data_IF_301263150383
#
_entry.id   IF_301263150383
#
_cell.length_a   1.000
_cell.length_b   1.000
_cell.length_c   1.000
_cell.angle_alpha   90.00
_cell.angle_beta   90.00
_cell.angle_gamma   90.00
#
_symmetry.space_group_name_H-M   'P 1'
#
loop_
_entity.id
_entity.type
_entity.pdbx_description
1 polymer ?
#
# COMPACT_ATOMS: atom_id res chain seq x y z
N UNK A 1 4.35 2.01 13.33
CA UNK A 1 3.77 1.24 12.49
C UNK A 1 4.66 1.37 11.69
N UNK A 2 4.97 0.58 10.60
CA UNK A 2 5.42 0.13 9.40
C UNK A 2 5.39 1.88 8.34
N UNK A 3 5.82 2.55 7.92
CA UNK A 3 5.22 3.76 7.10
C UNK A 3 5.39 3.17 5.74
N UNK A 4 3.65 2.71 5.04
CA UNK A 4 3.44 1.67 4.81
C UNK A 4 4.26 2.14 3.19
N UNK A 5 4.36 0.67 2.67
CA UNK A 5 4.34 0.77 1.04
C UNK A 5 3.11 0.67 0.40
N UNK A 6 2.58 2.72 -0.16
CA UNK A 6 1.29 2.77 -0.12
C UNK A 6 0.39 1.69 -1.20
N UNK A 7 -0.52 0.95 -0.22
CA UNK A 7 -1.34 -0.52 -0.51
C UNK A 7 -2.46 0.73 -0.37
N UNK A 8 -3.53 0.21 -1.25
CA UNK A 8 -5.11 0.90 -1.20
C UNK A 8 -5.76 -0.05 -1.98
N UNK A 9 -7.25 0.10 -1.36
CA UNK A 9 -7.79 -1.60 -1.98
C UNK A 9 -8.94 -0.24 -2.80
N UNK A 10 -9.62 -0.34 -3.77
CA UNK A 10 -10.36 0.61 -4.36
C UNK A 10 -11.46 0.02 -5.00
N UNK A 11 -12.71 0.79 -5.48
CA UNK A 11 -13.73 -0.44 -6.47
C UNK A 11 -14.00 0.75 -7.15
N UNK A 12 -14.22 0.07 -8.21
CA UNK A 12 -15.21 1.14 -9.73
C UNK A 12 -16.06 1.93 -9.45
N UNK A 13 -15.94 3.30 -9.84
CA UNK A 13 -17.51 3.94 -9.40
C UNK A 13 -18.49 3.24 -10.34
N UNK A 14 -18.35 2.52 -11.59
CA UNK A 14 -19.47 2.23 -12.42
C UNK A 14 -19.86 0.64 -11.87
N UNK A 15 -19.19 0.18 -11.03
CA UNK A 15 -19.55 -1.59 -10.73
C UNK A 15 -20.96 -1.65 -10.46
N UNK A 16 -21.30 -2.88 -11.29
CA UNK A 16 -22.66 -3.55 -11.23
C UNK A 16 -23.22 -3.86 -9.27
N UNK A 17 -22.16 -4.02 -8.57
CA UNK A 17 -22.45 -4.38 -7.12
C UNK A 17 -21.09 -3.18 -5.95
N UNK A 18 -21.77 -2.22 -5.73
CA UNK A 18 -21.00 -1.39 -5.15
C UNK A 18 -21.30 -1.67 -3.72
N UNK A 19 -22.70 -2.16 -3.19
CA UNK A 19 -22.53 -2.82 -1.77
C UNK A 19 -21.80 -4.08 -1.44
N UNK A 20 -21.94 -5.07 -2.80
CA UNK A 20 -20.75 -6.12 -2.43
C UNK A 20 -19.41 -5.54 -2.37
N UNK A 21 -18.69 -4.61 -3.26
CA UNK A 21 -17.45 -3.96 -3.50
C UNK A 21 -16.95 -3.44 -1.77
N UNK A 22 -18.15 -2.82 -1.26
CA UNK A 22 -17.79 -2.45 0.10
C UNK A 22 -17.97 -3.21 0.95
N UNK A 23 -18.70 -4.12 1.57
CA UNK A 23 -18.28 -5.41 2.16
C UNK A 23 -17.42 -6.23 1.92
N UNK A 24 -16.71 -6.36 0.40
CA UNK A 24 -15.35 -7.01 0.25
C UNK A 24 -14.44 -6.10 0.71
N UNK A 25 -14.35 -4.83 0.82
CA UNK A 25 -13.43 -3.67 1.34
C UNK A 25 -13.24 -3.80 2.75
N UNK A 26 -14.14 -3.90 3.33
CA UNK A 26 -14.53 -4.18 5.16
C UNK A 26 -14.05 -4.99 5.49
N UNK A 27 -14.37 -6.33 4.64
CA UNK A 27 -13.76 -7.36 5.26
C UNK A 27 -12.63 -7.72 5.10
N UNK A 28 -11.69 -6.75 3.89
CA UNK A 28 -10.28 -7.15 3.58
C UNK A 28 -9.61 -6.27 4.98
N UNK A 29 -10.24 -5.54 5.54
CA UNK A 29 -9.46 -4.70 6.77
C UNK A 29 -10.01 -5.33 8.29
N UNK A 30 -10.46 -6.37 8.16
CA UNK A 30 -10.42 -7.53 9.21
C UNK A 30 -9.51 -8.28 9.61
N UNK A 31 -9.28 -8.78 10.51
CA UNK A 31 -8.17 -9.86 10.89
C UNK A 31 -8.00 -10.93 9.89
N UNK A 32 -9.14 -11.36 9.83
CA UNK A 32 -9.67 -12.76 8.59
C UNK A 32 -9.39 -12.28 7.41
N UNK A 33 -10.12 -11.02 6.83
CA UNK A 33 -9.65 -10.90 5.54
C UNK A 33 -7.84 -10.78 4.88
N UNK A 34 -7.13 -9.44 6.11
CA UNK A 34 -6.26 -9.66 5.96
C UNK A 34 -5.05 -10.82 6.08
N UNK A 35 -5.84 -12.11 6.69
CA UNK A 35 -4.89 -12.82 7.26
C UNK A 35 -3.57 -13.52 6.07
N UNK A 36 -3.99 -13.39 5.01
CA UNK A 36 -3.21 -14.09 3.88
C UNK A 36 -1.91 -12.74 3.88
N UNK A 37 -2.47 -11.77 3.96
CA UNK A 37 -1.01 -10.61 3.99
C UNK A 37 -0.14 -10.80 4.84
N UNK A 38 -0.81 -10.79 6.36
CA UNK A 38 -0.23 -11.14 7.36
C UNK A 38 0.37 -12.04 7.20
N UNK A 39 0.34 -13.46 6.49
CA UNK A 39 1.42 -14.72 6.66
C UNK A 39 2.56 -14.41 5.81
N UNK A 40 2.44 -13.32 4.76
CA UNK A 40 3.53 -12.59 3.88
C UNK A 40 4.16 -11.66 4.18
N UNK A 41 3.99 -11.44 5.74
CA UNK A 41 4.70 -10.63 6.61
C UNK A 41 4.46 -8.82 6.68
N UNK A 42 3.07 -8.78 5.66
CA UNK A 42 2.77 -7.29 5.42
C UNK A 42 1.78 -6.86 6.69
N UNK A 43 2.14 -5.42 7.26
CA UNK A 43 1.66 -4.84 8.02
C UNK A 43 0.46 -4.65 7.47
N UNK A 44 -0.71 -4.53 8.65
CA UNK A 44 -2.42 -3.53 8.21
C UNK A 44 -2.01 -2.11 8.40
N UNK A 45 -2.59 -1.75 8.00
CA UNK A 45 -3.47 -0.12 8.09
C UNK A 45 -4.01 -0.27 9.55
N UNK A 46 -4.94 -1.16 9.86
CA UNK A 46 -5.89 -1.32 10.56
C UNK A 46 -5.21 -1.79 12.28
N UNK A 47 -5.60 -0.77 12.75
CA UNK A 47 -4.09 -1.05 14.36
C UNK A 47 -4.54 -2.13 15.51
N UNK A 48 -5.92 -2.49 15.26
CA UNK A 48 -6.64 -3.44 15.55
C UNK A 48 -6.01 -4.85 15.10
N UNK A 49 -5.46 -4.85 14.55
CA UNK A 49 -5.31 -6.59 13.48
C UNK A 49 -3.64 -6.70 13.90
N UNK A 50 -2.88 -7.64 14.60
CA UNK A 50 -1.67 -7.86 15.37
C UNK A 50 -0.88 -7.77 13.92
N UNK A 51 0.55 -7.20 14.68
CA UNK A 51 1.94 -7.11 13.66
C UNK A 51 2.21 -8.20 13.32
N UNK A 52 2.64 -8.76 11.94
CA UNK A 52 3.03 -9.60 11.50
C UNK A 52 4.59 -10.09 11.96
N UNK A 53 5.10 -11.45 12.90
CA UNK A 53 6.28 -11.76 12.60
C UNK A 53 7.01 -11.41 11.74
N UNK A 54 8.09 -10.45 12.28
CA UNK A 54 9.27 -9.98 12.06
C UNK A 54 11.06 -10.57 11.80
N UNK A 55 11.24 -12.20 11.65
CA UNK A 55 11.87 -12.67 11.46
C UNK A 55 13.55 -11.64 11.17
N UNK A 56 13.59 -11.06 10.43
CA UNK A 56 14.75 -10.18 9.89
C UNK A 56 15.08 -8.76 10.43
N UNK A 57 14.19 -8.63 11.78
CA UNK A 57 14.22 -7.40 12.25
C UNK A 57 14.11 -6.20 11.46
N UNK A 58 13.51 -6.26 10.65
CA UNK A 58 12.88 -4.90 9.51
C UNK A 58 12.38 -4.00 10.44
N UNK A 59 11.95 -4.17 11.41
CA UNK A 59 11.15 -2.77 12.00
C UNK A 59 12.19 -1.77 12.80
N UNK A 60 13.51 -2.66 13.00
CA UNK A 60 14.32 -1.89 13.58
C UNK A 60 14.84 -1.03 12.81
N UNK A 61 14.92 -0.58 11.27
CA UNK A 61 15.51 0.07 10.57
C UNK A 61 14.25 0.74 9.44
N UNK A 62 13.44 1.18 10.00
CA UNK A 62 12.55 2.11 9.44
C UNK A 62 12.68 3.47 9.18
N UNK A 63 13.39 3.80 10.45
CA UNK A 63 14.18 4.87 10.04
C UNK A 63 14.92 5.55 9.13
N UNK A 64 15.57 3.98 8.76
CA UNK A 64 16.94 4.21 7.43
C UNK A 64 16.01 4.10 6.03
N UNK A 65 14.89 3.85 6.36
CA UNK A 65 13.86 3.79 4.59
C UNK A 65 13.83 4.92 4.31
N UNK A 66 13.55 5.25 2.78
CA UNK A 66 12.81 6.69 2.37
C UNK A 66 11.01 6.21 2.78
N UNK A 67 10.19 6.66 3.79
CA UNK A 67 8.91 6.41 3.62
C UNK A 67 8.28 7.56 2.34
N UNK A 68 7.08 6.63 1.70
CA UNK A 68 6.58 7.45 0.92
C UNK A 68 5.89 8.54 1.79
N UNK A 69 5.91 9.82 0.97
CA UNK A 69 5.61 11.20 1.47
C UNK A 69 3.71 10.46 0.41
N UNK A 70 3.00 10.72 1.37
CA UNK A 70 1.52 10.93 0.78
C UNK A 70 1.27 12.41 0.42
N UNK A 71 1.78 13.32 0.49
CA UNK A 71 1.90 15.16 0.16
C UNK A 71 1.96 15.29 -1.14
N UNK A 72 2.89 14.37 -1.26
CA UNK A 72 3.67 14.59 -2.94
C UNK A 72 2.99 13.88 -4.02
N UNK A 73 2.25 13.13 -3.92
CA UNK A 73 1.09 11.75 -4.47
C UNK A 73 0.88 13.09 -5.57
N UNK A 74 -0.06 13.91 -5.40
CA UNK A 74 -0.51 14.53 -6.93
C UNK A 74 0.34 14.97 -7.40
N UNK A 75 1.65 15.49 -7.23
CA UNK A 75 2.39 16.58 -8.00
C UNK A 75 3.30 15.01 -8.69
N UNK A 76 3.87 14.12 -8.02
CA UNK A 76 3.95 12.60 -8.71
C UNK A 76 3.26 12.30 -9.95
N UNK A 77 2.39 12.17 -9.52
CA UNK A 77 1.42 11.80 -10.63
C UNK A 77 1.41 12.82 -11.84
N UNK A 78 1.64 14.55 -12.00
CA UNK A 78 1.69 14.97 -12.75
C UNK A 78 2.90 14.84 -13.80
N UNK A 79 4.47 14.98 -12.59
CA UNK A 79 5.52 14.58 -13.61
C UNK A 79 5.64 13.44 -13.92
N UNK A 80 5.00 12.36 -13.67
CA UNK A 80 5.17 11.33 -14.03
C UNK A 80 5.62 10.32 -15.39
N UNK A 81 4.97 11.59 -16.76
CA UNK A 81 5.20 11.26 -18.06
C UNK A 81 6.66 12.01 -18.03
N UNK A 82 6.86 13.07 -17.48
CA UNK A 82 8.46 13.48 -17.42
C UNK A 82 9.71 12.59 -17.30
N UNK A 83 8.98 11.57 -15.92
CA UNK A 83 10.05 10.88 -15.34
C UNK A 83 9.98 9.54 -16.38
N UNK A 84 9.14 9.30 -16.75
CA UNK A 84 9.11 8.01 -18.00
C UNK A 84 9.72 8.16 -19.37
N UNK A 85 9.97 9.58 -19.63
CA UNK A 85 10.49 9.72 -20.84
C UNK A 85 11.91 10.25 -20.83
N UNK A 86 12.02 11.05 -19.30
CA UNK A 86 13.87 10.67 -18.54
C UNK A 86 14.37 9.37 -19.13
N UNK A 87 13.58 8.37 -18.31
CA UNK A 87 14.05 7.17 -18.14
C UNK A 87 14.21 6.41 -19.46
N UNK A 88 13.07 6.74 -20.63
CA UNK A 88 13.80 6.20 -22.33
C UNK A 88 14.81 6.98 -22.68
N UNK A 89 14.98 7.95 -22.57
CA UNK A 89 16.10 8.82 -23.50
C UNK A 89 17.50 8.92 -22.36
N UNK A 90 18.01 8.14 -21.29
CA UNK A 90 18.76 8.01 -20.41
C UNK A 90 19.31 6.91 -21.11
N UNK A 91 19.08 5.87 -21.46
CA UNK A 91 18.97 4.54 -21.95
C UNK A 91 19.32 4.09 -22.89
N UNK A 92 19.19 4.48 -24.24
CA UNK A 92 19.00 4.79 -25.78
C UNK A 92 20.67 5.15 -26.17
#
# INVERSE_FOLDING_TARGET
ALQSFPSGIAYASKTDSPNAAKLYIHYMLTEEGFGIQLGDGKPSANSQVPAPSDPSNVKDFLDQMAPFPSADLVSDYRTKSEWEDFWRTSHG
#
